data_IF_917901740056
#
_entry.id   IF_917901740056
#
_cell.length_a   1.000
_cell.length_b   1.000
_cell.length_c   1.000
_cell.angle_alpha   90.00
_cell.angle_beta   90.00
_cell.angle_gamma   90.00
#
_symmetry.space_group_name_H-M   'P 1'
#
loop_
_entity.id
_entity.type
_entity.pdbx_description
1 polymer ?
#
# COMPACT_ATOMS: atom_id res chain seq x y z
N UNK A 1 21.89 -14.72 22.59
CA UNK A 1 21.07 -13.70 22.76
C UNK A 1 19.65 -14.38 21.59
N UNK A 2 19.13 -14.76 22.42
CA UNK A 2 18.19 -15.34 21.51
C UNK A 2 17.00 -14.48 20.43
N UNK A 3 17.21 -14.31 19.63
CA UNK A 3 16.57 -13.42 18.32
C UNK A 3 15.25 -14.36 17.89
N UNK A 4 14.23 -13.92 18.60
CA UNK A 4 12.52 -14.33 18.47
C UNK A 4 12.01 -13.13 17.91
N UNK A 5 11.50 -13.40 16.92
CA UNK A 5 10.74 -12.62 15.81
C UNK A 5 9.01 -13.70 16.08
N UNK A 6 7.88 -12.68 16.32
CA UNK A 6 6.46 -13.25 16.30
C UNK A 6 6.12 -13.03 14.65
N UNK A 7 6.73 -12.14 13.85
CA UNK A 7 5.66 -12.25 12.54
C UNK A 7 7.25 -12.50 11.47
N UNK A 8 6.85 -12.63 10.40
CA UNK A 8 8.05 -12.39 9.53
C UNK A 8 7.88 -12.05 8.42
N UNK A 9 8.05 -10.99 7.60
CA UNK A 9 7.35 -10.23 6.50
C UNK A 9 8.34 -10.29 5.65
N UNK A 10 8.09 -11.03 4.05
CA UNK A 10 8.84 -11.20 3.30
C UNK A 10 8.77 -10.17 2.16
N UNK A 11 9.76 -9.33 1.86
CA UNK A 11 9.73 -8.18 0.69
C UNK A 11 9.57 -6.73 1.72
N UNK A 12 10.07 -6.12 1.30
CA UNK A 12 10.18 -4.47 1.82
C UNK A 12 9.41 -3.88 0.59
N UNK A 13 8.77 -4.23 0.24
CA UNK A 13 8.04 -3.27 -1.29
C UNK A 13 6.93 -2.40 -0.40
N UNK A 14 6.20 -1.74 -0.88
CA UNK A 14 5.65 -0.92 -0.43
C UNK A 14 4.26 -1.55 0.81
N UNK A 15 3.75 -2.80 0.44
CA UNK A 15 2.88 -3.04 1.22
C UNK A 15 3.65 -4.35 1.66
N UNK A 16 4.70 -4.54 2.20
CA UNK A 16 5.30 -5.34 3.09
C UNK A 16 5.59 -3.91 4.48
N UNK A 17 6.02 -3.48 3.46
CA UNK A 17 6.20 -1.78 4.58
C UNK A 17 5.22 -1.52 5.46
N UNK A 18 3.77 -1.15 4.66
CA UNK A 18 2.90 -0.77 4.90
C UNK A 18 1.85 -1.89 6.00
N UNK A 19 2.24 -3.18 6.04
CA UNK A 19 1.83 -4.30 6.61
C UNK A 19 2.80 -4.48 8.09
N UNK A 20 3.97 -3.98 7.72
CA UNK A 20 5.13 -3.85 8.90
C UNK A 20 4.81 -2.87 10.04
N UNK A 21 4.25 -1.92 9.33
CA UNK A 21 3.93 -0.16 9.92
C UNK A 21 2.65 -0.32 10.81
N UNK A 22 1.78 -0.93 10.56
CA UNK A 22 0.39 -1.23 10.92
C UNK A 22 0.64 -2.66 11.97
N UNK A 23 1.40 -3.47 11.96
CA UNK A 23 1.45 -4.60 13.14
C UNK A 23 2.53 -4.07 14.01
N UNK A 24 3.39 -3.28 13.89
CA UNK A 24 4.14 -2.43 14.76
C UNK A 24 3.63 -2.39 16.24
N UNK A 25 2.34 -1.64 15.31
CA UNK A 25 1.34 -1.00 16.35
C UNK A 25 0.87 -1.65 17.59
N UNK A 26 1.26 -3.21 17.18
CA UNK A 26 0.65 -4.10 17.81
C UNK A 26 1.52 -5.42 18.81
N UNK A 27 2.54 -5.46 17.82
CA UNK A 27 3.49 -6.40 18.30
C UNK A 27 5.05 -5.93 18.06
N UNK A 28 5.79 -5.95 18.88
CA UNK A 28 7.44 -5.40 18.90
C UNK A 28 8.84 -6.75 18.07
N UNK A 29 8.31 -7.65 17.83
CA UNK A 29 9.30 -8.47 17.53
C UNK A 29 8.97 -8.85 15.92
N UNK A 30 9.13 -7.62 15.15
CA UNK A 30 8.77 -7.71 13.60
C UNK A 30 9.82 -7.99 12.47
N UNK A 31 10.18 -9.06 11.90
CA UNK A 31 10.97 -9.22 10.92
C UNK A 31 10.63 -9.13 9.35
N UNK A 32 11.40 -7.71 8.73
CA UNK A 32 11.14 -7.73 7.67
C UNK A 32 12.10 -8.10 6.95
N UNK A 33 12.18 -9.03 5.80
CA UNK A 33 13.39 -9.81 4.89
C UNK A 33 13.14 -9.00 3.30
N UNK A 34 14.32 -8.60 2.82
CA UNK A 34 14.17 -8.28 1.90
C UNK A 34 15.43 -8.55 1.11
N UNK A 35 15.08 -9.50 -0.54
CA UNK A 35 16.11 -10.00 -1.17
C UNK A 35 17.18 -8.61 -1.65
N UNK A 36 16.68 -7.39 -1.91
CA UNK A 36 17.42 -7.08 -2.72
C UNK A 36 18.40 -5.99 -1.30
N UNK A 37 19.33 -5.04 -1.69
CA UNK A 37 19.93 -4.52 -1.34
C UNK A 37 19.38 -3.16 -0.15
N UNK A 38 18.25 -2.86 -0.84
CA UNK A 38 17.10 -1.59 0.43
C UNK A 38 16.06 -1.89 -0.36
N UNK A 39 15.22 -1.25 0.18
CA UNK A 39 13.28 -1.61 0.67
C UNK A 39 12.83 -0.53 -0.81
N UNK A 40 11.88 -0.46 -1.34
CA UNK A 40 10.87 -0.12 -2.56
C UNK A 40 11.23 -0.67 -3.57
N UNK A 41 12.33 -1.49 -4.08
CA UNK A 41 12.60 -2.17 -5.56
C UNK A 41 11.06 -2.66 -5.89
N UNK A 42 11.20 -3.26 -7.34
CA UNK A 42 10.62 -3.95 -8.03
C UNK A 42 9.36 -3.20 -8.27
N UNK A 43 7.86 -3.65 -7.83
CA UNK A 43 6.26 -3.31 -8.83
C UNK A 43 6.33 -1.50 -7.73
N UNK A 44 7.15 -1.77 -6.26
CA UNK A 44 6.92 -0.63 -5.34
C UNK A 44 7.62 0.80 -6.08
N UNK A 45 8.39 0.55 -6.76
CA UNK A 45 9.40 1.74 -7.71
C UNK A 45 9.06 1.72 -9.02
N UNK A 46 8.01 0.70 -9.81
CA UNK A 46 7.75 0.46 -10.65
C UNK A 46 5.98 0.79 -11.19
N UNK A 47 5.56 1.73 -10.79
CA UNK A 47 4.02 2.09 -11.22
C UNK A 47 3.29 3.38 -11.69
N UNK A 48 2.25 3.29 -11.87
CA UNK A 48 1.58 4.61 -12.72
C UNK A 48 1.66 5.41 -11.61
N UNK A 49 1.95 5.53 -10.24
CA UNK A 49 1.82 6.59 -9.37
C UNK A 49 -0.06 7.16 -9.17
N UNK A 50 -0.45 6.48 -9.88
CA UNK A 50 -2.21 6.60 -9.60
C UNK A 50 -2.66 6.23 -8.22
N UNK A 51 -3.91 6.64 -7.38
CA UNK A 51 -4.51 5.92 -6.78
C UNK A 51 -5.85 5.67 -7.45
N UNK A 52 -6.09 4.33 -7.87
CA UNK A 52 -7.19 3.85 -8.36
C UNK A 52 -8.61 4.22 -7.37
N UNK A 53 -9.70 4.65 -8.62
CA UNK A 53 -10.67 4.59 -7.75
C UNK A 53 -11.31 3.33 -7.64
N UNK A 54 -11.19 2.16 -8.81
CA UNK A 54 -11.66 0.77 -8.72
C UNK A 54 -12.90 0.91 -9.24
N UNK A 55 -14.02 1.56 -9.74
CA UNK A 55 -14.75 1.46 -10.11
C UNK A 55 -15.41 1.20 -11.46
N UNK A 56 -14.00 1.37 -12.53
CA UNK A 56 -14.03 -0.09 -13.64
C UNK A 56 -13.70 -1.46 -13.34
N UNK A 57 -13.31 -1.36 -12.30
CA UNK A 57 -13.23 -3.45 -12.07
C UNK A 57 -14.64 -3.64 -12.18
N UNK A 58 -14.58 -5.53 -12.03
CA UNK A 58 -16.07 -5.92 -11.82
C UNK A 58 -16.55 -5.73 -10.92
N UNK A 59 -18.15 -5.60 -10.80
CA UNK A 59 -18.83 -5.33 -9.61
C UNK A 59 -18.95 -6.35 -8.16
N UNK A 60 -18.58 -6.06 -7.37
CA UNK A 60 -18.56 -7.04 -6.24
C UNK A 60 -17.61 -8.18 -6.94
N UNK A 61 -16.48 -7.61 -7.20
CA UNK A 61 -15.50 -8.39 -7.11
C UNK A 61 -14.43 -7.55 -5.79
N UNK A 62 -13.33 -8.90 -5.55
CA UNK A 62 -12.36 -8.44 -3.88
C UNK A 62 -11.96 -7.23 -4.67
N UNK A 63 -11.24 -7.04 -6.12
CA UNK A 63 -10.61 -6.12 -6.38
C UNK A 63 -11.70 -4.57 -6.31
N UNK A 64 -12.89 -4.19 -6.83
CA UNK A 64 -13.28 -3.33 -6.54
C UNK A 64 -13.73 -2.88 -5.07
N UNK A 65 -13.64 -3.65 -4.23
CA UNK A 65 -14.06 -3.46 -2.67
C UNK A 65 -12.13 -3.04 -2.21
N UNK A 66 -11.69 -3.85 -2.71
CA UNK A 66 -10.08 -3.27 -1.90
C UNK A 66 -9.69 -2.02 -2.28
N UNK A 67 -9.93 -1.56 -3.75
CA UNK A 67 -9.64 -0.45 -4.57
C UNK A 67 -10.28 0.47 -3.77
N UNK A 68 -11.65 0.33 -3.65
CA UNK A 68 -12.85 1.85 -3.21
C UNK A 68 -11.89 2.23 -2.04
N UNK A 69 -12.21 1.04 -0.79
CA UNK A 69 -11.57 1.32 0.65
C UNK A 69 -9.95 1.84 0.51
N UNK A 70 -9.12 0.70 -0.46
CA UNK A 70 -7.64 1.71 -0.32
C UNK A 70 -7.65 2.78 -0.89
N UNK A 71 -8.34 3.41 -1.40
CA UNK A 71 -8.37 5.20 -2.10
C UNK A 71 -8.94 5.65 -1.28
N UNK A 72 -9.60 5.50 -0.24
CA UNK A 72 -9.92 6.00 1.13
C UNK A 72 -9.19 6.41 1.84
N UNK A 73 -8.66 4.91 2.19
CA UNK A 73 -7.35 5.12 3.10
C UNK A 73 -6.33 5.92 2.37
N UNK A 74 -6.02 5.73 1.71
CA UNK A 74 -4.83 6.05 1.06
C UNK A 74 -4.87 7.89 0.89
N UNK A 75 -5.99 8.55 0.79
CA UNK A 75 -5.90 9.88 1.08
C UNK A 75 -6.38 10.41 2.06
N UNK A 76 -6.55 9.68 2.96
CA UNK A 76 -6.51 10.00 4.66
C UNK A 76 -5.01 9.99 5.17
N UNK A 77 -4.27 9.01 4.60
CA UNK A 77 -2.60 8.77 5.14
C UNK A 77 -2.30 9.93 4.50
N UNK A 78 -2.03 9.84 3.60
CA UNK A 78 -1.46 11.47 2.59
C UNK A 78 -1.53 12.23 3.33
N UNK A 79 -2.89 12.91 3.89
CA UNK A 79 -3.45 14.30 4.46
C UNK A 79 -3.03 13.77 5.82
N UNK A 80 -2.72 12.87 6.25
CA UNK A 80 -2.07 12.85 7.94
C UNK A 80 -0.69 13.15 8.19
N UNK A 81 -0.22 12.34 6.70
CA UNK A 81 1.26 12.45 6.91
C UNK A 81 1.54 13.97 6.25
N UNK A 82 1.05 14.97 6.06
CA UNK A 82 0.87 16.21 5.04
C UNK A 82 1.92 15.78 3.62
N UNK A 83 1.30 14.64 2.98
CA UNK A 83 1.96 14.58 1.31
C UNK A 83 0.69 14.75 0.59
N UNK A 84 1.97 15.69 0.07
CA UNK A 84 1.03 15.90 -1.76
C UNK A 84 0.19 15.15 -2.55
N UNK A 85 -0.79 15.25 -2.37
CA UNK A 85 -1.58 14.53 -3.75
C UNK A 85 -1.75 15.98 -4.99
N UNK A 86 -2.06 15.41 -6.35
CA UNK A 86 -2.50 16.05 -6.92
C UNK A 86 -4.02 14.73 -7.41
N UNK A 87 -5.41 15.85 -7.32
CA UNK A 87 -6.85 14.92 -7.79
C UNK A 87 -6.34 15.81 -9.33
N UNK A 88 -6.54 14.67 -10.00
CA UNK A 88 -6.40 14.80 -11.45
C UNK A 88 -8.04 14.46 -11.91
N UNK A 89 -9.01 15.95 -12.47
CA UNK A 89 -10.28 15.10 -12.88
C UNK A 89 -10.19 14.64 -14.01
N UNK A 90 -10.28 12.94 -14.05
CA UNK A 90 -9.93 11.85 -15.22
C UNK A 90 -10.78 12.25 -15.89
N UNK A 91 -10.24 12.36 -17.44
CA UNK A 91 -11.27 12.25 -18.55
C UNK A 91 -11.61 10.55 -18.34
N UNK A 92 -11.08 9.75 -17.98
CA UNK A 92 -11.28 8.18 -17.65
C UNK A 92 -12.85 8.05 -17.18
N UNK A 93 -12.96 8.68 -16.35
CA UNK A 93 -14.17 8.65 -14.99
C UNK A 93 -14.87 9.05 -15.89
N UNK A 94 -15.18 9.77 -16.68
CA UNK A 94 -16.20 10.28 -17.73
C UNK A 94 -16.54 9.51 -18.50
N UNK A 95 -15.43 8.62 -19.46
CA UNK A 95 -15.94 7.98 -20.30
C UNK A 95 -16.46 6.01 -19.91
N UNK A 96 -15.65 6.47 -18.16
CA UNK A 96 -16.18 4.66 -18.08
C UNK A 96 -17.25 4.63 -16.94
#
# INVERSE_FOLDING_TARGET
MENKFKICIIGAGIVGLAIAERLSRFYKNILVVEKEHTFGQHISSRNSEVIHSGFYYPKKSLKEKLCIKGNKLLYQFAKNIKLSLIIVGSLLHQII
#
